data_IF_667409890839
#
_entry.id   IF_667409890839
#
_cell.length_a   1.000
_cell.length_b   1.000
_cell.length_c   1.000
_cell.angle_alpha   90.00
_cell.angle_beta   90.00
_cell.angle_gamma   90.00
#
_symmetry.space_group_name_H-M   'P 1'
#
loop_
_entity.id
_entity.type
_entity.pdbx_description
1 polymer ?
#
# COMPACT_ATOMS: atom_id res chain seq x y z
N UNK A 1 -10.70 18.16 -29.17
CA UNK A 1 -9.81 18.57 -30.13
C UNK A 1 -10.12 19.78 -30.57
N UNK A 2 -10.00 20.93 -31.24
CA UNK A 2 -10.35 22.11 -31.55
C UNK A 2 -11.46 22.23 -32.59
N UNK A 3 -11.47 22.89 -32.84
CA UNK A 3 -12.71 23.20 -34.01
C UNK A 3 -12.28 22.76 -35.78
N UNK A 4 -11.00 23.08 -35.81
CA UNK A 4 -10.23 22.41 -36.80
C UNK A 4 -9.71 20.70 -36.48
N UNK A 5 -10.28 19.99 -35.76
CA UNK A 5 -9.71 18.37 -35.90
C UNK A 5 -7.82 18.53 -34.85
N UNK A 6 -7.82 19.58 -34.62
CA UNK A 6 -6.14 19.73 -34.08
C UNK A 6 -6.55 19.03 -31.97
N UNK A 7 -5.45 18.33 -31.60
CA UNK A 7 -5.37 17.81 -30.42
C UNK A 7 -5.04 19.19 -30.00
N UNK A 8 -6.34 19.89 -28.39
CA UNK A 8 -5.86 20.87 -27.74
C UNK A 8 -5.15 20.19 -26.47
N UNK A 9 -5.37 18.91 -26.05
CA UNK A 9 -4.88 18.38 -25.15
C UNK A 9 -4.66 16.83 -25.26
N UNK A 10 -3.46 16.48 -24.64
CA UNK A 10 -3.86 14.75 -24.64
C UNK A 10 -2.76 14.60 -23.34
N UNK A 11 -3.27 13.84 -22.71
CA UNK A 11 -3.09 12.89 -21.50
C UNK A 11 -2.49 14.12 -20.62
N UNK A 12 -3.14 14.72 -20.07
CA UNK A 12 -2.89 16.35 -19.03
C UNK A 12 -3.17 15.41 -18.24
N UNK A 13 -2.38 15.94 -16.77
CA UNK A 13 -2.83 15.69 -15.55
C UNK A 13 -3.16 16.68 -15.02
N UNK A 14 -4.53 17.32 -14.44
CA UNK A 14 -4.68 18.79 -14.01
C UNK A 14 -4.38 18.23 -12.20
N UNK A 15 -4.13 19.72 -11.44
CA UNK A 15 -3.10 19.63 -9.69
C UNK A 15 -5.06 19.84 -9.43
N UNK A 16 -5.06 19.41 -8.13
CA UNK A 16 -6.15 19.76 -6.86
C UNK A 16 -5.07 20.01 -6.10
N UNK A 17 -5.64 21.19 -5.10
CA UNK A 17 -5.13 21.27 -3.99
C UNK A 17 -4.24 19.79 -3.31
N UNK A 18 -4.84 18.82 -3.24
CA UNK A 18 -4.60 17.68 -2.65
C UNK A 18 -3.45 16.85 -3.40
N UNK A 19 -3.75 17.08 -4.43
CA UNK A 19 -2.52 16.17 -5.59
C UNK A 19 -3.15 16.13 -7.24
N UNK A 20 -2.49 15.25 -7.70
CA UNK A 20 -2.96 15.27 -9.01
C UNK A 20 -4.43 14.82 -9.26
N UNK A 21 -4.95 15.19 -9.79
CA UNK A 21 -6.52 14.91 -9.87
C UNK A 21 -6.87 13.78 -11.05
N UNK A 22 -6.11 12.80 -10.36
CA UNK A 22 -6.66 10.86 -10.56
C UNK A 22 -7.29 10.62 -9.63
N UNK A 23 -8.98 11.10 -9.25
CA UNK A 23 -9.79 10.53 -8.48
C UNK A 23 -10.02 9.06 -8.03
N UNK A 24 -9.36 8.48 -6.98
CA UNK A 24 -9.82 7.41 -6.44
C UNK A 24 -11.02 6.59 -5.54
N UNK A 25 -11.75 6.35 -5.99
CA UNK A 25 -12.84 5.78 -5.33
C UNK A 25 -12.34 5.58 -3.58
N UNK A 26 -13.51 6.05 -2.66
CA UNK A 26 -13.20 5.86 -1.61
C UNK A 26 -13.25 4.53 -0.91
N UNK A 27 -11.95 3.78 -0.33
CA UNK A 27 -12.45 2.35 -0.28
C UNK A 27 -13.31 2.12 1.19
N UNK A 28 -14.12 1.13 0.88
CA UNK A 28 -15.25 0.35 1.78
C UNK A 28 -14.03 -0.22 2.89
N UNK A 29 -14.48 0.16 3.99
CA UNK A 29 -12.87 -0.10 5.24
C UNK A 29 -13.98 -1.67 5.97
N UNK A 30 -14.79 -1.84 5.32
CA UNK A 30 -14.80 -3.01 5.82
C UNK A 30 -15.19 -4.56 5.17
N UNK A 31 -14.86 -5.73 5.47
CA UNK A 31 -15.54 -6.64 4.23
C UNK A 31 -16.51 -7.03 4.20
N UNK A 32 -16.98 -6.98 2.68
CA UNK A 32 -18.55 -7.29 2.97
C UNK A 32 -19.13 -8.84 2.58
N UNK A 33 -17.21 -9.58 2.86
CA UNK A 33 -17.76 -11.05 2.37
C UNK A 33 -17.90 -11.89 3.42
N UNK A 34 -18.60 -13.18 3.64
CA UNK A 34 -18.80 -14.00 4.11
C UNK A 34 -17.59 -14.54 5.36
N UNK A 35 -16.44 -14.26 4.76
CA UNK A 35 -15.07 -14.64 5.81
C UNK A 35 -14.51 -13.09 5.85
N UNK A 36 -14.22 -12.96 7.10
CA UNK A 36 -13.18 -11.96 7.27
C UNK A 36 -12.14 -12.25 6.52
N UNK A 37 -10.93 -11.16 5.99
CA UNK A 37 -9.68 -11.39 5.46
C UNK A 37 -9.26 -11.44 6.87
N UNK A 38 -7.78 -11.85 6.67
CA UNK A 38 -6.89 -12.18 7.54
C UNK A 38 -6.46 -10.56 8.24
N UNK A 39 -6.00 -10.49 9.50
CA UNK A 39 -5.42 -8.78 9.85
C UNK A 39 -4.48 -8.49 8.66
N UNK A 40 -3.38 -9.53 8.36
CA UNK A 40 -2.34 -9.38 7.72
C UNK A 40 -2.61 -8.91 6.11
N UNK A 41 -3.57 -9.29 5.59
CA UNK A 41 -4.02 -8.64 4.28
C UNK A 41 -4.57 -7.13 4.10
N UNK A 42 -4.78 -7.08 5.71
CA UNK A 42 -4.81 -5.57 5.35
C UNK A 42 -4.05 -4.48 6.50
N UNK A 43 -3.67 -5.01 7.49
CA UNK A 43 -2.17 -4.63 8.35
C UNK A 43 -1.01 -4.28 7.76
N UNK A 44 -0.63 -5.27 6.82
CA UNK A 44 0.93 -5.94 6.25
C UNK A 44 0.48 -5.36 4.83
N UNK A 45 -0.18 -4.91 4.41
CA UNK A 45 -0.48 -4.74 2.90
C UNK A 45 -0.02 -3.06 2.51
N UNK A 46 1.58 -2.70 1.70
CA UNK A 46 1.38 -1.74 1.72
C UNK A 46 0.75 -0.64 0.71
N UNK A 47 -0.08 -1.45 -0.11
CA UNK A 47 -1.37 -1.04 -0.91
C UNK A 47 -2.38 -0.79 -0.32
N UNK A 48 -2.99 -1.64 0.66
CA UNK A 48 -3.65 -0.78 1.30
C UNK A 48 -3.44 0.34 2.67
N UNK A 49 -2.01 0.45 2.36
CA UNK A 49 -1.91 1.75 3.60
C UNK A 49 -1.84 2.74 2.38
N UNK A 50 -1.77 2.80 1.06
CA UNK A 50 -2.03 3.84 0.28
C UNK A 50 -0.69 3.78 -0.52
N UNK A 51 0.65 3.08 0.10
CA UNK A 51 2.21 3.53 -0.30
C UNK A 51 2.48 2.60 -2.06
N UNK A 52 0.97 1.99 -2.45
CA UNK A 52 1.21 1.31 -3.70
C UNK A 52 1.38 -0.51 -3.60
N UNK A 53 1.24 -1.10 -4.70
CA UNK A 53 2.22 -2.32 -5.11
C UNK A 53 3.24 -2.70 -4.31
N UNK A 54 4.15 -3.65 -3.54
CA UNK A 54 4.89 -3.82 -3.25
C UNK A 54 6.07 -2.25 -2.88
N UNK A 55 5.37 -1.29 -2.25
CA UNK A 55 5.43 0.44 -1.96
C UNK A 55 6.13 1.18 -3.22
N UNK A 56 5.01 0.75 -4.12
CA UNK A 56 4.81 1.45 -5.81
C UNK A 56 6.45 1.19 -6.72
N UNK A 57 6.84 0.00 -6.35
CA UNK A 57 8.20 -0.46 -6.55
C UNK A 57 7.73 -0.19 -7.96
N UNK A 58 6.83 -1.23 -8.24
CA UNK A 58 6.39 -1.95 -9.98
C UNK A 58 5.84 -1.04 -10.72
N UNK A 59 5.10 -0.99 -11.62
CA UNK A 59 4.02 -0.63 -12.49
C UNK A 59 4.48 1.18 -12.88
N UNK A 60 5.95 1.34 -12.67
CA UNK A 60 6.95 2.85 -13.45
C UNK A 60 6.56 2.76 -14.51
N UNK A 61 7.14 3.92 -14.93
CA UNK A 61 7.12 4.40 -16.73
C UNK A 61 5.81 5.27 -17.39
N UNK A 62 4.72 4.85 -16.62
CA UNK A 62 3.61 5.60 -17.89
C UNK A 62 3.88 7.22 -18.29
N UNK A 63 5.22 7.71 -17.54
CA UNK A 63 5.00 9.07 -18.26
C UNK A 63 5.94 8.92 -19.72
N UNK A 64 6.14 7.83 -20.16
CA UNK A 64 6.68 7.07 -21.25
C UNK A 64 6.06 6.34 -22.25
N UNK A 65 4.57 5.54 -21.75
CA UNK A 65 4.09 4.83 -22.87
C UNK A 65 4.76 3.40 -22.61
N UNK A 66 3.90 2.57 -22.80
CA UNK A 66 4.65 1.24 -22.56
C UNK A 66 4.18 0.54 -24.11
N UNK A 67 5.15 -0.18 -25.06
CA UNK A 67 4.76 -0.89 -26.32
C UNK A 67 5.73 -2.43 -26.14
N UNK A 68 4.36 -3.69 -25.88
CA UNK A 68 4.55 -4.59 -25.69
C UNK A 68 4.85 -5.69 -27.09
N UNK A 69 6.04 -6.41 -27.26
CA UNK A 69 5.79 -6.76 -28.70
C UNK A 69 7.45 -7.17 -28.49
N UNK A 70 8.13 -8.41 -29.69
CA UNK A 70 8.83 -9.33 -29.60
C UNK A 70 10.55 -8.87 -29.52
N UNK A 71 11.05 -9.41 -28.83
CA UNK A 71 12.68 -9.03 -28.38
C UNK A 71 13.24 -10.52 -28.44
N UNK A 72 14.67 -10.07 -28.86
CA UNK A 72 15.86 -10.67 -28.52
C UNK A 72 15.95 -10.65 -26.65
N UNK A 73 16.85 -11.66 -26.36
CA UNK A 73 17.40 -12.07 -25.10
C UNK A 73 17.99 -11.05 -24.56
N UNK A 74 18.46 -10.01 -25.47
CA UNK A 74 19.56 -9.08 -25.18
C UNK A 74 18.20 -7.71 -25.08
N UNK A 75 16.85 -7.63 -25.30
CA UNK A 75 15.85 -6.36 -25.60
C UNK A 75 15.78 -6.14 -26.56
N UNK A 76 16.29 -5.96 -27.53
CA UNK A 76 16.07 -5.68 -28.98
C UNK A 76 15.33 -6.04 -29.68
N UNK A 77 14.02 -5.58 -29.71
CA UNK A 77 12.66 -5.31 -30.26
C UNK A 77 13.11 -6.06 -31.65
N UNK A 78 11.87 -7.18 -32.12
CA UNK A 78 12.16 -7.71 -33.18
C UNK A 78 11.36 -7.20 -35.00
N UNK A 79 10.46 -6.52 -34.47
CA UNK A 79 9.54 -6.14 -35.59
C UNK A 79 10.00 -4.79 -35.91
N UNK A 80 9.73 -4.22 -37.22
CA UNK A 80 10.67 -3.14 -37.39
C UNK A 80 9.38 -2.26 -37.55
N UNK A 81 8.60 -2.89 -38.03
CA UNK A 81 7.23 -1.78 -37.44
C UNK A 81 6.26 -1.83 -36.13
N UNK A 82 6.06 -1.23 -35.24
CA UNK A 82 5.64 -1.15 -34.01
C UNK A 82 4.66 -0.07 -33.38
N UNK A 83 3.74 -0.30 -32.64
CA UNK A 83 2.80 0.27 -32.36
C UNK A 83 2.83 0.39 -30.66
N UNK A 84 2.72 2.15 -29.83
CA UNK A 84 2.62 1.84 -28.64
C UNK A 84 1.21 1.49 -28.26
N UNK A 85 1.46 0.47 -27.37
CA UNK A 85 -0.29 0.64 -27.12
C UNK A 85 -0.48 0.93 -25.91
N UNK A 86 -0.17 1.60 -25.21
CA UNK A 86 -0.54 2.90 -24.23
C UNK A 86 0.17 3.76 -24.13
N UNK A 87 0.12 5.03 -24.84
CA UNK A 87 -0.04 6.39 -24.86
C UNK A 87 1.15 7.17 -23.40
N UNK A 88 2.09 7.66 -23.87
CA UNK A 88 2.59 8.48 -22.74
C UNK A 88 1.92 9.15 -22.17
N UNK A 89 1.68 9.17 -20.40
CA UNK A 89 1.23 10.24 -19.49
C UNK A 89 2.29 10.82 -19.10
N UNK A 90 2.09 11.82 -19.48
CA UNK A 90 3.87 12.62 -18.88
C UNK A 90 3.62 12.85 -17.04
N UNK A 91 2.38 13.14 -16.44
CA UNK A 91 2.27 13.75 -15.00
C UNK A 91 1.56 12.38 -14.69
N UNK A 92 1.71 11.38 -15.09
CA UNK A 92 2.07 9.96 -14.01
C UNK A 92 3.43 9.18 -13.87
N UNK A 93 3.89 10.16 -13.14
CA UNK A 93 5.58 9.51 -12.54
C UNK A 93 5.56 9.00 -12.05
N UNK A 94 4.39 7.83 -11.08
CA UNK A 94 4.37 7.21 -10.36
C UNK A 94 3.65 5.84 -10.89
N UNK A 95 3.57 4.90 -9.75
CA UNK A 95 2.78 3.65 -9.06
C UNK A 95 1.10 3.98 -9.42
N UNK A 96 0.32 3.74 -10.03
CA UNK A 96 -1.30 3.80 -10.01
C UNK A 96 -2.03 3.86 -8.64
N UNK A 97 -1.28 2.45 -8.27
CA UNK A 97 -2.11 2.53 -6.59
C UNK A 97 -0.94 3.11 -5.68
N UNK A 98 -0.27 4.00 -5.69
CA UNK A 98 0.61 4.82 -4.82
C UNK A 98 -0.56 6.20 -4.55
N UNK A 99 -1.01 6.40 -3.62
CA UNK A 99 -1.77 7.56 -2.81
C UNK A 99 -0.75 8.74 -2.17
N UNK A 100 -0.36 7.93 -1.27
CA UNK A 100 0.77 8.57 -0.35
C UNK A 100 1.93 7.71 -0.59
N UNK A 101 3.27 8.68 -0.64
CA UNK A 101 4.90 8.42 -0.10
C UNK A 101 4.82 8.05 1.68
N UNK A 102 6.15 7.22 2.31
CA UNK A 102 6.43 7.35 3.27
C UNK A 102 6.51 8.44 4.18
N UNK A 103 7.17 9.50 3.33
CA UNK A 103 7.25 10.93 3.82
C UNK A 103 5.99 11.68 4.40
N UNK A 104 4.83 11.05 3.88
CA UNK A 104 3.40 11.56 4.26
C UNK A 104 2.66 12.57 2.87
N UNK A 105 3.41 12.40 2.11
CA UNK A 105 3.37 13.32 0.49
C UNK A 105 2.23 12.24 0.15
N UNK A 106 0.95 13.24 -0.15
CA UNK A 106 -0.78 12.58 -0.59
C UNK A 106 0.19 12.74 -2.36
N UNK A 107 -0.35 11.82 -2.92
CA UNK A 107 0.40 12.17 -4.81
C UNK A 107 -0.69 12.15 -5.73
N UNK A 108 -2.25 11.76 -5.18
CA UNK A 108 -3.51 11.87 -5.75
C UNK A 108 -4.20 12.11 -5.26
N UNK A 109 -5.63 13.27 -5.88
CA UNK A 109 -6.67 13.11 -5.51
C UNK A 109 -7.32 11.88 -4.94
N UNK A 110 -8.21 12.19 -3.66
CA UNK A 110 -8.81 10.96 -3.77
C UNK A 110 -10.69 11.46 -3.04
N UNK A 111 -11.29 11.08 -3.53
CA UNK A 111 -13.20 10.62 -3.13
C UNK A 111 -13.45 12.40 -3.21
N UNK A 112 -13.07 13.34 -3.66
CA UNK A 112 -13.53 14.63 -4.30
C UNK A 112 -14.61 15.10 -4.12
N UNK A 113 -15.65 14.17 -4.33
CA UNK A 113 -17.13 14.63 -3.80
C UNK A 113 -17.10 14.25 -2.20
N UNK A 114 -16.95 14.20 -1.65
CA UNK A 114 -17.10 14.73 0.11
C UNK A 114 -15.89 14.83 1.18
N UNK A 115 -16.20 16.02 1.57
CA UNK A 115 -14.94 16.44 2.53
C UNK A 115 -14.28 15.55 3.71
N UNK A 116 -14.40 14.75 3.81
CA UNK A 116 -13.83 13.63 4.51
C UNK A 116 -13.65 12.72 4.18
N UNK A 117 -13.10 12.57 2.56
CA UNK A 117 -12.26 11.62 2.00
C UNK A 117 -10.92 11.97 2.05
N UNK A 118 -10.24 11.19 1.83
CA UNK A 118 -8.78 11.11 2.04
C UNK A 118 -7.93 9.78 2.36
N UNK A 119 -6.59 9.74 2.21
CA UNK A 119 -5.39 9.50 2.14
C UNK A 119 -5.86 8.90 3.92
N UNK A 120 -5.63 7.21 4.44
CA UNK A 120 -5.79 7.25 5.44
C UNK A 120 -4.15 7.92 6.95
N UNK A 121 -4.96 8.98 7.40
CA UNK A 121 -3.87 9.60 7.99
C UNK A 121 -2.28 8.93 8.85
N UNK A 122 -1.54 9.56 8.56
CA UNK A 122 -0.27 8.85 8.84
C UNK A 122 0.33 8.47 10.50
N UNK A 123 -0.36 8.93 11.33
CA UNK A 123 -0.84 8.52 12.76
C UNK A 123 -1.24 6.71 12.70
N UNK A 124 -2.48 7.44 11.57
CA UNK A 124 -3.04 5.38 11.81
C UNK A 124 -2.71 4.55 11.16
N UNK A 125 -1.67 5.47 10.00
CA UNK A 125 -0.50 4.24 9.09
C UNK A 125 0.41 3.45 10.05
N UNK A 126 1.32 4.59 11.04
CA UNK A 126 2.13 4.13 11.76
C UNK A 126 1.70 3.29 12.74
N UNK A 127 0.84 3.11 13.13
CA UNK A 127 -0.35 2.55 14.24
C UNK A 127 -0.39 1.00 13.67
N UNK A 128 -1.07 0.95 12.50
CA UNK A 128 -1.28 -0.42 11.37
C UNK A 128 0.02 -1.03 10.89
N UNK A 129 1.16 -0.15 10.62
CA UNK A 129 2.47 -0.67 9.91
C UNK A 129 3.33 -1.36 11.29
N UNK A 130 2.61 -2.08 12.45
CA UNK A 130 3.17 -2.56 13.68
C UNK A 130 3.30 -4.18 13.40
N UNK A 131 3.32 -4.63 11.92
CA UNK A 131 2.93 -5.91 11.69
C UNK A 131 3.43 -7.28 12.35
N UNK A 132 2.77 -8.09 12.48
CA UNK A 132 2.51 -9.18 13.22
C UNK A 132 2.64 -8.95 14.27
N UNK A 133 2.50 -8.26 15.31
CA UNK A 133 2.02 -7.80 16.91
C UNK A 133 0.86 -7.89 17.22
N UNK A 134 -0.29 -7.60 16.12
CA UNK A 134 -1.45 -7.65 16.58
C UNK A 134 -2.00 -9.41 16.71
N UNK A 135 -1.60 -10.11 16.07
CA UNK A 135 -1.78 -11.37 17.08
C UNK A 135 -1.59 -12.03 17.97
N UNK A 136 -0.64 -11.64 18.67
CA UNK A 136 0.39 -12.01 19.86
C UNK A 136 -0.19 -11.25 21.19
N UNK A 137 -1.59 -10.12 20.85
CA UNK A 137 -2.14 -9.20 22.06
C UNK A 137 -3.60 -9.66 21.76
N UNK A 138 -3.99 -9.95 20.02
CA UNK A 138 -5.77 -9.52 19.80
C UNK A 138 -6.18 -11.04 19.73
N UNK A 139 -5.32 -11.80 19.33
CA UNK A 139 -6.03 -13.26 19.52
C UNK A 139 -6.45 -14.01 20.75
N UNK A 140 -5.54 -13.34 21.70
CA UNK A 140 -6.05 -13.75 23.00
C UNK A 140 -6.38 -12.57 23.89
N UNK A 141 -7.33 -11.92 23.29
CA UNK A 141 -7.35 -10.64 24.53
C UNK A 141 -8.50 -10.92 24.99
N UNK A 142 -9.33 -12.57 24.74
CA UNK A 142 -10.57 -13.07 25.79
C UNK A 142 -9.85 -13.38 26.53
N UNK A 143 -8.63 -13.78 26.46
CA UNK A 143 -7.75 -14.08 28.20
C UNK A 143 -7.88 -13.49 28.84
N UNK A 144 -8.70 -13.03 30.07
CA UNK A 144 -8.52 -12.35 30.87
C UNK A 144 -7.41 -12.49 31.71
N UNK A 145 -6.94 -13.26 32.06
CA UNK A 145 -6.04 -13.64 32.61
C UNK A 145 -4.43 -13.15 32.12
N UNK A 146 -4.29 -13.41 30.78
CA UNK A 146 -3.25 -13.38 30.35
C UNK A 146 -3.26 -11.66 30.21
N UNK A 147 -4.42 -11.47 29.26
CA UNK A 147 -4.67 -9.77 29.21
C UNK A 147 -4.98 -8.63 30.29
N UNK A 148 -4.48 -9.30 31.44
CA UNK A 148 -4.40 -8.04 32.77
C UNK A 148 -2.70 -7.96 33.22
N UNK A 149 -1.83 -9.04 32.50
CA UNK A 149 -0.63 -9.13 32.49
C UNK A 149 0.09 -8.63 31.05
N UNK A 150 -0.69 -8.08 29.58
CA UNK A 150 0.15 -7.93 29.12
C UNK A 150 -0.46 -6.50 28.07
N UNK A 151 -1.85 -5.80 28.74
CA UNK A 151 -2.35 -4.74 28.17
C UNK A 151 -1.85 -3.81 28.95
N UNK A 152 -1.15 -2.50 28.34
CA UNK A 152 -1.09 -1.33 28.61
C UNK A 152 -1.91 -0.11 27.72
N UNK A 153 -2.06 0.75 28.39
CA UNK A 153 -2.39 2.16 27.42
C UNK A 153 -1.25 2.66 26.62
N UNK A 154 -0.39 2.27 27.16
CA UNK A 154 1.02 2.87 26.69
C UNK A 154 1.42 2.79 25.50
N UNK A 155 1.48 3.72 24.52
CA UNK A 155 2.14 3.36 23.17
C UNK A 155 3.46 3.08 23.30
N UNK A 156 3.92 2.20 22.20
CA UNK A 156 4.83 1.27 22.65
C UNK A 156 6.11 1.59 20.98
N UNK A 157 6.43 2.74 20.66
CA UNK A 157 7.59 3.11 19.46
C UNK A 157 8.25 1.68 19.02
N UNK A 158 8.67 1.79 17.87
CA UNK A 158 9.54 0.82 16.78
C UNK A 158 10.39 0.36 17.70
N UNK A 159 11.58 0.94 18.35
CA UNK A 159 12.52 0.08 19.30
C UNK A 159 12.20 -0.21 20.49
N UNK A 160 11.03 0.59 21.25
CA UNK A 160 10.69 0.00 22.28
C UNK A 160 10.07 -1.48 21.60
N UNK A 161 9.29 -1.49 20.48
CA UNK A 161 8.65 -2.93 20.44
C UNK A 161 9.35 -3.62 19.82
N UNK A 162 11.03 -3.60 18.95
CA UNK A 162 11.59 -4.82 18.97
C UNK A 162 12.15 -5.05 20.27
N UNK A 163 12.98 -4.32 21.28
CA UNK A 163 12.71 -4.77 22.74
C UNK A 163 11.80 -5.91 23.46
N UNK A 164 10.60 -5.58 23.18
CA UNK A 164 9.64 -6.61 23.57
C UNK A 164 9.75 -7.68 23.11
N UNK A 165 9.95 -7.70 21.73
CA UNK A 165 9.96 -9.10 20.51
C UNK A 165 11.19 -9.72 21.61
N UNK A 166 12.49 -9.09 21.22
CA UNK A 166 14.11 -9.97 21.95
C UNK A 166 13.81 -9.78 23.23
N UNK A 167 12.54 -9.71 24.32
CA UNK A 167 12.60 -9.96 25.35
C UNK A 167 11.26 -11.96 25.14
N UNK A 168 10.18 -11.27 24.27
CA UNK A 168 9.46 -12.62 24.33
C UNK A 168 10.09 -13.84 23.82
N UNK A 169 11.11 -13.16 22.76
CA UNK A 169 11.73 -14.66 22.23
C UNK A 169 12.97 -15.52 23.02
N UNK A 170 13.50 -14.01 24.03
CA UNK A 170 14.46 -14.35 25.18
C UNK A 170 14.37 -15.81 26.20
N UNK A 171 12.72 -15.22 26.55
CA UNK A 171 11.37 -16.06 27.21
C UNK A 171 11.24 -17.46 26.91
N UNK A 172 11.51 -17.54 25.47
CA UNK A 172 10.42 -18.90 24.50
C UNK A 172 11.90 -19.62 24.41
N UNK A 173 13.20 -18.81 24.37
CA UNK A 173 14.48 -19.74 24.09
C UNK A 173 15.19 -20.83 25.73
N UNK A 174 14.22 -20.51 26.40
CA UNK A 174 14.30 -20.93 27.65
C UNK A 174 13.26 -22.50 27.89
N UNK A 175 12.91 -22.70 26.46
CA UNK A 175 12.24 -24.15 26.38
C UNK A 175 12.90 -24.78 25.04
N UNK A 176 12.95 -26.17 24.77
CA UNK A 176 13.51 -26.52 23.82
C UNK A 176 12.77 -26.52 23.22
N UNK A 177 12.37 -25.88 21.86
CA UNK A 177 11.78 -25.55 20.85
C UNK A 177 11.38 -27.15 19.98
N UNK A 178 10.06 -27.85 20.22
CA UNK A 178 9.68 -28.93 19.40
C UNK A 178 9.52 -28.14 17.68
N UNK A 179 9.89 -28.52 16.82
CA UNK A 179 9.10 -27.92 15.04
C UNK A 179 7.99 -27.99 15.29
N UNK A 180 7.13 -26.88 15.00
CA UNK A 180 5.89 -26.08 14.72
C UNK A 180 5.05 -27.23 13.64
N UNK A 181 4.22 -28.43 13.70
CA UNK A 181 3.82 -29.22 12.67
C UNK A 181 2.45 -28.04 12.15
N UNK A 182 2.57 -27.44 11.46
CA UNK A 182 1.65 -26.57 11.05
C UNK A 182 0.48 -27.34 9.75
N UNK A 183 -0.46 -27.63 10.18
CA UNK A 183 -1.70 -28.83 9.35
C UNK A 183 -1.96 -27.97 8.02
#
# INVERSE_FOLDING_TARGET
MDKNGNTVVKNKIWQTPEGKGLDHAAVQPHTAGRRARTCESCHDNPKTLGYGIEEGRFLKGYEKGFGVDLATVRGRKIPQQRQIQSQAIPGLDHDLSQIVTRNNRQLVSIGSHWPLTGPLPAFMRKKMERTGLCIGCHQNMLDEGMWAKVNSTAFINNEQHRAIMNRALSAYSKYKSAPIKLK
#
